data_IF_062774461694
#
_entry.id   IF_062774461694
#
_cell.length_a   1.000
_cell.length_b   1.000
_cell.length_c   1.000
_cell.angle_alpha   90.00
_cell.angle_beta   90.00
_cell.angle_gamma   90.00
#
_symmetry.space_group_name_H-M   'P 1'
#
loop_
_entity.id
_entity.type
_entity.pdbx_description
1 polymer ?
#
# COMPACT_ATOMS: atom_id res chain seq x y z
N UNK A 1 -53.21 45.60 0.62
CA UNK A 1 -54.25 46.05 -0.50
C UNK A 1 -54.86 44.95 -0.31
N UNK A 2 -56.22 44.29 0.43
CA UNK A 2 -56.86 42.75 0.16
C UNK A 2 -57.38 42.47 -1.11
N UNK A 3 -57.17 41.52 -1.89
CA UNK A 3 -58.76 40.37 -2.50
C UNK A 3 -58.28 39.22 -2.90
N UNK A 4 -58.20 37.92 -2.00
CA UNK A 4 -59.58 37.31 -2.54
C UNK A 4 -59.84 36.93 -4.02
N UNK A 5 -59.03 35.45 -4.27
CA UNK A 5 -60.37 34.33 -4.20
C UNK A 5 -60.68 33.97 -5.99
N UNK A 6 -61.04 33.11 -6.06
CA UNK A 6 -61.45 31.93 -7.03
C UNK A 6 -61.08 30.37 -7.41
N UNK A 7 -61.79 30.04 -7.00
CA UNK A 7 -61.49 28.24 -7.16
C UNK A 7 -62.28 27.84 -8.54
N UNK A 8 -61.91 26.98 -9.52
CA UNK A 8 -62.62 26.66 -10.63
C UNK A 8 -62.86 25.22 -10.53
N UNK A 9 -63.92 24.73 -10.06
CA UNK A 9 -64.62 23.12 -10.30
C UNK A 9 -65.12 22.74 -11.62
N UNK A 10 -64.23 21.85 -12.51
CA UNK A 10 -65.41 21.07 -13.66
C UNK A 10 -65.96 19.63 -13.35
N UNK A 11 -66.73 19.84 -13.41
CA UNK A 11 -67.69 18.52 -13.57
C UNK A 11 -68.15 17.79 -15.02
N UNK A 12 -67.92 16.72 -15.68
CA UNK A 12 -68.55 15.62 -16.37
C UNK A 12 -68.95 14.53 -16.03
N UNK A 13 -70.11 14.03 -15.51
CA UNK A 13 -71.15 13.17 -16.00
C UNK A 13 -70.95 11.74 -15.94
N UNK A 14 -71.00 11.14 -15.36
CA UNK A 14 -71.43 9.56 -15.01
C UNK A 14 -72.22 9.08 -16.12
N UNK A 15 -72.05 8.40 -17.00
CA UNK A 15 -73.18 7.57 -17.65
C UNK A 15 -72.63 5.72 -17.42
N UNK A 16 -74.00 5.33 -16.56
CA UNK A 16 -74.22 3.91 -16.16
C UNK A 16 -74.30 2.72 -17.17
N UNK A 17 -73.67 1.93 -17.21
CA UNK A 17 -74.62 0.73 -18.09
C UNK A 17 -74.31 -0.41 -17.47
N UNK A 18 -75.10 -2.06 -16.80
CA UNK A 18 -74.51 -2.66 -15.88
C UNK A 18 -73.97 -3.65 -16.94
N UNK A 19 -73.09 -4.36 -16.42
CA UNK A 19 -72.40 -5.97 -16.89
C UNK A 19 -72.39 -7.26 -15.60
N UNK A 20 -73.06 -7.92 -15.66
CA UNK A 20 -73.92 -9.08 -14.46
C UNK A 20 -72.22 -9.60 -13.81
N UNK A 21 -72.04 -9.88 -12.78
CA UNK A 21 -71.19 -10.69 -12.06
C UNK A 21 -71.23 -12.31 -12.64
N UNK A 22 -70.12 -12.74 -12.95
CA UNK A 22 -69.54 -14.12 -13.35
C UNK A 22 -69.02 -14.40 -12.32
N UNK A 23 -69.24 -15.61 -11.36
CA UNK A 23 -68.42 -15.96 -10.48
C UNK A 23 -67.56 -16.63 -11.10
N UNK A 24 -66.18 -16.92 -11.35
CA UNK A 24 -65.24 -17.57 -11.58
C UNK A 24 -64.16 -17.55 -10.20
N UNK A 25 -64.07 -18.69 -9.65
CA UNK A 25 -63.19 -19.21 -8.55
C UNK A 25 -62.12 -19.65 -9.43
N UNK A 26 -60.78 -18.44 -9.13
CA UNK A 26 -59.19 -19.46 -9.93
C UNK A 26 -58.24 -19.73 -8.59
N UNK A 27 -58.22 -21.10 -8.11
CA UNK A 27 -57.28 -21.77 -7.98
C UNK A 27 -55.72 -21.20 -8.07
N UNK A 28 -55.16 -20.88 -6.58
CA UNK A 28 -53.73 -20.24 -7.81
C UNK A 28 -52.68 -21.18 -7.50
N UNK A 29 -52.25 -21.76 -8.53
CA UNK A 29 -50.93 -22.24 -8.82
C UNK A 29 -49.99 -21.50 -8.31
N UNK A 30 -48.82 -21.66 -7.36
CA UNK A 30 -47.69 -21.99 -7.37
C UNK A 30 -47.01 -22.52 -7.96
N UNK A 31 -46.88 -21.40 -8.64
CA UNK A 31 -45.36 -21.32 -9.89
C UNK A 31 -43.96 -21.37 -8.81
N UNK A 32 -43.54 -22.47 -8.50
CA UNK A 32 -42.04 -21.96 -7.82
C UNK A 32 -40.83 -21.75 -8.75
N UNK A 33 -41.06 -20.10 -8.40
CA UNK A 33 -39.57 -19.51 -8.45
C UNK A 33 -38.19 -20.06 -8.46
N UNK A 34 -37.65 -20.47 -9.27
CA UNK A 34 -36.01 -21.37 -8.94
C UNK A 34 -35.12 -19.51 -8.80
N UNK A 35 -35.17 -19.63 -7.74
CA UNK A 35 -33.94 -18.54 -6.94
C UNK A 35 -32.57 -19.51 -7.53
N UNK A 36 -32.39 -18.45 -8.77
CA UNK A 36 -31.41 -18.03 -9.34
C UNK A 36 -30.09 -17.55 -8.04
N UNK A 37 -29.61 -18.68 -7.33
CA UNK A 37 -28.09 -17.65 -6.91
C UNK A 37 -27.44 -17.49 -7.71
N UNK A 38 -26.95 -16.43 -8.30
CA UNK A 38 -26.01 -15.94 -8.78
C UNK A 38 -24.85 -15.43 -7.84
N UNK A 39 -24.04 -16.92 -7.49
CA UNK A 39 -22.79 -17.00 -6.82
C UNK A 39 -22.00 -15.71 -7.87
N UNK A 40 -21.92 -14.78 -6.88
CA UNK A 40 -21.17 -13.60 -7.31
C UNK A 40 -19.97 -13.91 -6.22
N UNK A 41 -18.49 -14.46 -7.00
CA UNK A 41 -17.41 -15.05 -6.28
C UNK A 41 -17.16 -13.14 -5.69
N UNK A 42 -17.07 -13.42 -4.37
CA UNK A 42 -16.81 -12.52 -3.52
C UNK A 42 -15.62 -11.95 -3.43
N UNK A 43 -15.19 -10.44 -4.04
CA UNK A 43 -13.73 -9.88 -4.25
C UNK A 43 -13.35 -10.50 -3.02
N UNK A 44 -12.04 -10.88 -3.13
CA UNK A 44 -10.93 -11.40 -2.12
C UNK A 44 -10.14 -9.58 -2.02
N UNK A 45 -9.97 -9.47 -0.39
CA UNK A 45 -9.26 -8.35 -0.40
C UNK A 45 -7.20 -8.76 -0.20
N UNK A 46 -6.90 -7.52 -1.23
CA UNK A 46 -5.47 -7.90 -1.34
C UNK A 46 -4.97 -7.59 -0.44
N UNK A 47 -3.73 -8.36 0.21
CA UNK A 47 -2.81 -8.03 0.92
C UNK A 47 -1.36 -8.08 0.38
N UNK A 48 -0.21 -6.98 0.25
CA UNK A 48 1.08 -7.46 0.24
C UNK A 48 1.92 -7.49 1.03
N UNK A 49 2.70 -9.11 1.47
CA UNK A 49 3.06 -9.35 2.28
C UNK A 49 5.01 -9.16 1.98
N UNK A 50 5.82 -8.44 2.57
CA UNK A 50 7.24 -8.18 2.03
C UNK A 50 8.66 -8.40 2.74
N UNK A 51 9.56 -8.97 2.45
CA UNK A 51 10.87 -9.21 3.15
C UNK A 51 11.31 -8.26 2.47
N UNK A 52 11.87 -7.23 3.86
CA UNK A 52 12.70 -6.16 3.51
C UNK A 52 14.63 -6.52 4.14
N UNK A 53 15.14 -5.77 2.97
CA UNK A 53 16.42 -5.85 3.70
C UNK A 53 17.42 -5.86 2.38
N UNK A 54 18.67 -5.79 3.07
CA UNK A 54 20.10 -6.36 1.82
C UNK A 54 20.35 -6.98 1.78
N UNK A 55 20.67 -7.76 0.00
CA UNK A 55 21.22 -8.72 0.34
C UNK A 55 22.77 -8.95 0.71
N UNK A 56 23.15 -9.98 1.11
CA UNK A 56 24.72 -10.07 1.58
C UNK A 56 25.00 -9.49 3.20
N UNK A 57 23.63 -8.89 3.86
CA UNK A 57 24.08 -7.72 4.65
C UNK A 57 23.20 -8.30 6.24
N UNK A 58 23.08 -9.27 6.76
CA UNK A 58 21.95 -9.38 8.07
C UNK A 58 21.55 -8.43 8.76
N UNK A 59 22.56 -7.63 9.00
CA UNK A 59 22.11 -6.58 9.99
C UNK A 59 21.44 -5.81 9.40
N UNK A 60 20.90 -5.47 8.03
CA UNK A 60 20.07 -4.76 6.98
C UNK A 60 18.79 -5.70 6.36
N UNK A 61 18.47 -7.04 7.41
CA UNK A 61 16.93 -6.97 7.82
C UNK A 61 16.63 -8.66 6.85
N UNK A 62 16.21 -9.47 6.90
CA UNK A 62 15.56 -10.56 6.64
C UNK A 62 16.52 -11.23 5.05
N UNK A 63 16.23 -9.86 3.96
CA UNK A 63 16.66 -10.28 2.52
C UNK A 63 18.07 -11.09 2.73
N UNK A 64 18.78 -10.04 3.84
CA UNK A 64 20.40 -10.36 4.37
C UNK A 64 20.94 -11.46 4.90
N UNK A 65 20.08 -11.90 5.27
CA UNK A 65 20.13 -13.39 6.73
C UNK A 65 20.56 -14.44 5.75
N UNK A 66 20.02 -15.13 4.37
CA UNK A 66 20.16 -16.27 3.63
C UNK A 66 20.41 -16.13 2.26
N UNK A 67 20.81 -17.10 1.66
CA UNK A 67 20.21 -17.29 0.41
C UNK A 67 19.15 -17.23 -0.02
N UNK A 68 18.95 -16.61 -1.66
CA UNK A 68 17.62 -16.56 -2.08
C UNK A 68 16.57 -17.37 -1.80
N UNK A 69 16.99 -18.75 -2.02
CA UNK A 69 16.41 -19.90 -1.63
C UNK A 69 15.66 -20.35 -1.06
N UNK A 70 16.40 -19.58 0.34
CA UNK A 70 16.21 -19.85 1.72
C UNK A 70 15.13 -18.94 1.80
N UNK A 71 15.23 -17.56 1.28
CA UNK A 71 14.16 -16.79 1.77
C UNK A 71 13.02 -16.72 1.03
N UNK A 72 13.09 -17.35 -0.56
CA UNK A 72 12.03 -18.01 -1.01
C UNK A 72 10.88 -18.79 0.05
N UNK A 73 11.81 -19.56 0.37
CA UNK A 73 10.92 -20.81 1.13
C UNK A 73 10.64 -20.12 2.78
N UNK A 74 11.25 -19.67 3.27
CA UNK A 74 10.60 -18.97 4.23
C UNK A 74 9.52 -17.54 4.24
N UNK A 75 9.79 -17.15 2.90
CA UNK A 75 8.37 -16.41 2.14
C UNK A 75 7.13 -16.80 2.24
N UNK A 76 7.50 -18.09 1.87
CA UNK A 76 6.04 -19.24 1.48
C UNK A 76 5.67 -19.38 2.43
N UNK A 77 6.37 -20.25 3.41
CA UNK A 77 6.08 -20.12 5.23
C UNK A 77 5.48 -18.36 5.65
N UNK A 78 5.66 -18.34 5.47
CA UNK A 78 4.73 -16.54 5.51
C UNK A 78 3.58 -16.38 4.99
N UNK A 79 3.66 -16.68 3.95
CA UNK A 79 2.33 -16.92 3.27
C UNK A 79 1.58 -17.54 3.85
N UNK A 80 1.99 -19.16 3.86
CA UNK A 80 0.76 -20.36 4.26
C UNK A 80 0.58 -19.48 5.79
N UNK A 81 1.23 -19.18 6.59
CA UNK A 81 0.34 -18.24 7.93
C UNK A 81 -0.06 -17.49 7.60
N UNK A 82 -0.37 -16.52 6.86
CA UNK A 82 -1.05 -15.45 6.43
C UNK A 82 -2.41 -16.29 5.77
N UNK A 83 -2.67 -16.88 4.71
CA UNK A 83 -3.55 -17.63 4.78
C UNK A 83 -4.48 -18.31 5.85
N UNK A 84 -3.92 -19.31 6.02
CA UNK A 84 -4.19 -19.42 8.04
C UNK A 84 -5.22 -18.90 8.67
N UNK A 85 -4.72 -17.82 8.92
CA UNK A 85 -5.03 -16.45 10.02
C UNK A 85 -6.22 -15.66 9.24
N UNK A 86 -6.10 -15.52 7.64
CA UNK A 86 -7.49 -14.88 7.22
C UNK A 86 -8.23 -15.59 5.92
N UNK A 87 -8.21 -16.77 6.34
CA UNK A 87 -8.95 -17.66 5.22
C UNK A 87 -9.08 -17.20 4.13
N UNK A 88 -10.05 -17.41 2.49
CA UNK A 88 -10.13 -17.43 1.48
C UNK A 88 -11.00 -15.93 1.36
N UNK A 89 -10.80 -15.00 2.26
CA UNK A 89 -11.59 -14.02 2.07
C UNK A 89 -10.18 -12.67 1.65
N UNK A 90 -9.08 -13.07 1.34
CA UNK A 90 -7.37 -12.73 1.69
C UNK A 90 -6.54 -13.06 0.23
N UNK A 91 -6.49 -12.31 -0.28
CA UNK A 91 -5.40 -12.74 -1.70
C UNK A 91 -3.94 -12.13 -1.11
N UNK A 92 -3.16 -13.21 -0.23
CA UNK A 92 -1.88 -12.49 -0.05
C UNK A 92 -0.60 -12.50 -1.30
N UNK A 93 -0.54 -11.26 -1.88
CA UNK A 93 0.76 -11.00 -2.78
C UNK A 93 2.19 -11.08 -1.84
N UNK A 94 3.02 -11.52 -2.76
CA UNK A 94 4.68 -11.96 -1.61
C UNK A 94 5.50 -10.43 -2.19
N UNK A 95 6.54 -10.55 -1.51
CA UNK A 95 7.45 -9.20 -1.82
C UNK A 95 8.80 -9.15 -1.33
N UNK A 96 10.02 -9.09 -2.32
CA UNK A 96 10.79 -8.68 -2.37
C UNK A 96 10.70 -7.08 -1.86
N UNK A 97 11.62 -6.35 -0.65
CA UNK A 97 11.55 -4.99 -0.51
C UNK A 97 13.27 -4.86 -0.65
N UNK A 98 13.82 -4.98 -1.35
CA UNK A 98 15.39 -4.48 -1.58
C UNK A 98 16.03 -2.84 -1.37
N UNK A 99 16.48 -3.18 -0.46
CA UNK A 99 17.33 -1.91 -0.36
C UNK A 99 18.51 -2.05 -0.92
N UNK A 100 18.21 -0.68 -2.29
CA UNK A 100 18.78 -0.05 -3.55
C UNK A 100 20.16 0.29 -3.09
N UNK A 101 19.75 1.74 -2.77
CA UNK A 101 20.97 2.86 -2.03
C UNK A 101 20.36 2.85 -0.46
N UNK A 102 22.23 2.25 -0.14
CA UNK A 102 22.63 2.11 1.43
C UNK A 102 23.26 3.52 1.80
N UNK A 103 22.45 4.36 2.78
CA UNK A 103 23.01 5.28 3.35
C UNK A 103 24.12 4.93 4.00
N UNK A 104 25.42 5.56 4.38
CA UNK A 104 26.64 5.27 4.93
C UNK A 104 27.09 5.98 5.75
N UNK A 105 27.49 6.26 7.10
CA UNK A 105 28.33 6.91 7.38
C UNK A 105 29.06 8.11 6.95
N UNK A 106 30.25 6.79 5.88
CA UNK A 106 31.57 7.75 5.28
C UNK A 106 30.77 8.27 4.11
N UNK A 107 31.50 9.25 3.72
CA UNK A 107 30.53 10.22 2.49
C UNK A 107 31.32 9.35 1.26
N UNK A 108 31.75 8.43 0.57
CA UNK A 108 32.54 7.14 -0.30
C UNK A 108 32.83 8.83 -1.46
N UNK A 109 33.19 8.29 -2.29
CA UNK A 109 34.19 9.08 -3.31
C UNK A 109 33.05 10.11 -4.18
N UNK A 110 31.75 9.64 -3.88
CA UNK A 110 30.93 11.01 -5.04
C UNK A 110 30.50 11.54 -3.61
N UNK A 111 30.76 11.76 -2.56
CA UNK A 111 30.51 12.30 -1.24
C UNK A 111 28.96 12.70 -1.06
N UNK A 112 27.82 11.83 -1.63
CA UNK A 112 27.21 11.35 -1.51
C UNK A 112 26.20 10.69 -0.48
N UNK A 113 27.19 9.55 0.48
CA UNK A 113 26.81 9.15 0.98
C UNK A 113 26.43 7.84 1.09
N UNK A 114 26.19 6.95 -0.59
CA UNK A 114 25.28 6.32 -0.95
C UNK A 114 26.37 5.29 -1.26
N UNK A 115 25.88 3.65 -1.14
CA UNK A 115 26.52 2.85 -1.82
C UNK A 115 25.15 1.95 -2.48
N UNK A 116 25.45 2.37 -3.86
CA UNK A 116 24.37 1.06 -4.59
C UNK A 116 24.27 -0.29 -4.73
N UNK A 117 23.29 -0.81 -4.68
CA UNK A 117 23.47 -2.29 -4.91
C UNK A 117 23.36 -2.39 -6.46
N UNK A 118 24.39 -3.15 -6.52
CA UNK A 118 24.96 -3.98 -7.90
C UNK A 118 24.04 -4.07 -8.58
N UNK A 119 23.96 -4.02 -10.03
CA UNK A 119 22.58 -4.26 -11.23
C UNK A 119 22.55 -5.63 -11.29
N UNK A 120 23.60 -6.25 -10.82
CA UNK A 120 23.83 -7.97 -11.10
C UNK A 120 22.94 -8.64 -10.08
N UNK A 121 22.99 -7.87 -9.27
CA UNK A 121 22.48 -8.56 -7.61
C UNK A 121 21.33 -8.30 -7.71
N UNK A 122 20.73 -6.74 -8.14
CA UNK A 122 19.32 -6.31 -8.35
C UNK A 122 18.54 -7.43 -9.14
N UNK A 123 19.05 -7.61 -10.62
CA UNK A 123 18.41 -8.18 -11.70
C UNK A 123 18.30 -9.68 -11.46
N UNK A 124 19.34 -10.69 -10.37
CA UNK A 124 18.93 -11.55 -9.86
C UNK A 124 17.79 -11.67 -8.60
N UNK A 125 17.29 -10.91 -8.24
CA UNK A 125 16.03 -10.11 -7.34
C UNK A 125 14.86 -10.98 -8.21
N UNK A 126 14.86 -9.40 -9.45
CA UNK A 126 14.19 -9.70 -10.27
C UNK A 126 13.65 -10.76 -11.13
N UNK A 127 14.24 -11.03 -11.24
CA UNK A 127 14.16 -12.45 -12.27
C UNK A 127 14.09 -13.61 -11.47
N UNK A 128 14.56 -13.77 -10.15
CA UNK A 128 13.70 -14.62 -9.35
C UNK A 128 12.09 -14.68 -8.87
N UNK A 129 12.28 -13.16 -8.71
CA UNK A 129 10.95 -12.53 -8.08
C UNK A 129 9.60 -13.26 -9.38
N UNK A 130 9.90 -12.88 -10.66
CA UNK A 130 9.12 -13.29 -11.52
C UNK A 130 8.94 -14.72 -12.02
N UNK A 131 10.10 -15.35 -11.61
CA UNK A 131 10.05 -17.25 -11.14
C UNK A 131 8.70 -17.21 -10.58
N UNK A 132 8.58 -16.47 -9.26
CA UNK A 132 7.94 -16.99 -8.13
C UNK A 132 6.87 -16.53 -8.19
N UNK A 133 6.49 -15.31 -8.74
CA UNK A 133 5.31 -14.22 -8.96
C UNK A 133 5.52 -13.32 -7.65
N UNK A 134 6.28 -13.05 -7.71
CA UNK A 134 6.49 -11.90 -6.10
C UNK A 134 6.88 -10.80 -6.63
N UNK A 135 6.58 -9.61 -6.30
CA UNK A 135 6.91 -8.20 -6.52
C UNK A 135 8.68 -8.21 -6.27
N UNK A 136 8.99 -6.94 -6.60
CA UNK A 136 10.09 -6.07 -6.17
C UNK A 136 10.16 -5.02 -5.90
N UNK A 137 10.31 -4.12 -4.70
CA UNK A 137 9.99 -2.92 -4.13
C UNK A 137 11.42 -2.60 -4.18
N UNK A 138 11.91 -1.62 -4.76
CA UNK A 138 13.42 -1.12 -5.06
C UNK A 138 13.65 -0.04 -4.15
N UNK A 139 14.23 -0.16 -2.85
CA UNK A 139 14.34 1.35 -2.00
C UNK A 139 15.51 1.82 -2.18
N UNK A 140 15.41 3.49 -1.65
CA UNK A 140 16.21 4.19 -2.00
C UNK A 140 16.51 4.66 -0.40
N UNK A 141 17.31 4.67 0.47
CA UNK A 141 17.66 5.34 1.10
C UNK A 141 18.78 7.08 0.46
N UNK A 142 17.84 8.13 1.13
CA UNK A 142 18.61 9.18 -0.21
C UNK A 142 19.73 9.78 -0.04
N UNK A 143 20.44 9.74 1.49
CA UNK A 143 21.47 10.31 1.80
C UNK A 143 21.10 11.69 1.23
N UNK A 144 22.45 12.28 0.69
CA UNK A 144 21.94 13.92 0.16
C UNK A 144 21.29 14.28 -1.07
N UNK A 145 20.78 12.97 -2.08
CA UNK A 145 20.11 13.03 -3.11
C UNK A 145 18.52 13.86 -2.50
N UNK A 146 17.80 14.16 -3.53
CA UNK A 146 16.23 14.13 -3.82
C UNK A 146 16.15 13.12 -4.17
N UNK A 147 14.57 12.42 -4.25
CA UNK A 147 13.99 11.86 -4.02
C UNK A 147 13.89 11.79 -6.11
N UNK A 148 14.04 12.50 -6.82
CA UNK A 148 14.27 12.83 -8.18
C UNK A 148 15.61 12.19 -8.85
N UNK A 149 16.65 12.68 -7.46
CA UNK A 149 17.90 12.29 -8.20
C UNK A 149 18.21 10.54 -7.92
N UNK A 150 17.84 9.97 -6.89
CA UNK A 150 17.79 8.82 -6.42
C UNK A 150 17.18 7.83 -7.06
N UNK A 151 16.20 8.21 -7.34
CA UNK A 151 14.92 7.05 -8.79
C UNK A 151 15.48 7.10 -10.44
N UNK A 152 16.48 8.37 -10.56
CA UNK A 152 16.99 8.09 -12.21
C UNK A 152 17.85 6.94 -12.71
N UNK A 153 18.62 6.25 -11.02
CA UNK A 153 19.47 5.44 -11.81
C UNK A 153 18.31 3.60 -11.97
N UNK A 154 17.30 3.71 -11.11
CA UNK A 154 16.41 2.96 -10.86
C UNK A 154 15.20 2.79 -11.62
N UNK A 155 15.00 3.24 -12.32
CA UNK A 155 13.75 3.64 -13.51
C UNK A 155 13.83 2.61 -14.57
N UNK A 156 15.02 2.42 -15.11
CA UNK A 156 15.15 1.39 -15.81
C UNK A 156 14.43 0.13 -15.58
N UNK A 157 14.40 -0.41 -14.11
CA UNK A 157 14.04 -1.45 -14.11
C UNK A 157 12.79 -1.80 -14.05
N UNK A 158 11.87 -0.27 -14.09
CA UNK A 158 9.95 -0.57 -14.32
C UNK A 158 9.43 -1.07 -15.68
N UNK A 159 10.87 -1.27 -16.01
CA UNK A 159 10.42 -1.90 -17.60
C UNK A 159 9.85 -3.53 -17.26
N UNK A 160 9.96 -3.88 -16.01
CA UNK A 160 9.81 -5.05 -15.60
C UNK A 160 8.19 -5.06 -14.97
N UNK A 161 7.38 -5.96 -15.07
CA UNK A 161 6.23 -5.58 -14.59
C UNK A 161 5.79 -6.10 -12.89
N UNK A 162 6.67 -6.71 -12.69
CA UNK A 162 6.93 -7.17 -11.00
C UNK A 162 7.76 -5.93 -10.38
N UNK A 163 8.38 -4.92 -10.82
CA UNK A 163 9.46 -4.03 -9.82
C UNK A 163 8.60 -2.58 -9.91
N UNK A 164 8.81 -2.59 -8.46
CA UNK A 164 8.20 -1.03 -7.75
C UNK A 164 9.20 -0.26 -6.99
N UNK A 165 8.68 0.94 -6.82
CA UNK A 165 9.68 1.81 -6.21
C UNK A 165 9.54 2.28 -4.81
N UNK A 166 10.67 2.47 -3.58
CA UNK A 166 10.10 3.07 -2.14
C UNK A 166 11.21 4.02 -1.99
N UNK A 167 10.82 5.11 -1.02
CA UNK A 167 11.84 6.31 -0.79
C UNK A 167 11.74 5.74 0.63
N UNK A 168 12.90 6.42 1.21
CA UNK A 168 13.08 6.12 2.54
C UNK A 168 14.25 7.76 2.92
N UNK A 169 13.32 8.71 3.47
CA UNK A 169 13.29 9.95 3.85
C UNK A 169 13.86 9.72 5.22
N UNK A 170 14.35 8.75 6.30
CA UNK A 170 15.26 9.03 7.39
C UNK A 170 16.37 9.12 7.24
N UNK A 171 17.06 8.43 6.11
CA UNK A 171 18.34 8.92 5.80
C UNK A 171 18.84 10.21 5.00
N UNK A 172 17.98 10.75 5.24
CA UNK A 172 17.93 12.15 3.99
C UNK A 172 19.17 13.41 4.70
N UNK A 173 19.79 13.40 4.17
CA UNK A 173 20.91 14.91 4.69
C UNK A 173 21.11 16.03 4.01
N UNK A 174 20.59 17.18 4.46
CA UNK A 174 20.76 18.37 3.89
C UNK A 174 22.33 18.91 3.01
N UNK A 175 22.25 18.74 1.56
CA UNK A 175 23.48 18.82 0.96
C UNK A 175 24.30 20.16 1.39
N UNK A 176 23.93 21.01 1.76
CA UNK A 176 24.52 22.18 2.44
C UNK A 176 24.98 22.02 4.12
N UNK A 177 24.61 20.78 4.83
CA UNK A 177 25.26 20.66 5.96
C UNK A 177 25.35 19.39 6.01
N UNK A 178 26.71 18.80 5.98
CA UNK A 178 27.61 17.64 6.39
C UNK A 178 27.94 16.82 7.85
N UNK A 179 26.70 15.95 8.39
CA UNK A 179 26.74 15.22 8.81
C UNK A 179 26.00 13.56 8.38
N UNK A 180 26.64 12.90 9.06
CA UNK A 180 26.69 11.35 8.45
C UNK A 180 24.73 11.31 8.67
N UNK A 181 24.28 10.47 7.61
CA UNK A 181 23.02 9.88 7.36
C UNK A 181 22.72 8.93 8.86
N UNK A 182 21.37 9.18 9.12
CA UNK A 182 21.11 8.59 10.55
C UNK A 182 21.38 9.67 12.07
N UNK A 183 22.31 10.33 11.87
CA UNK A 183 22.01 11.56 13.15
C UNK A 183 21.50 12.09 13.21
N UNK A 184 20.24 12.41 12.02
CA UNK A 184 19.17 12.86 12.43
C UNK A 184 18.26 12.54 11.64
N UNK A 185 16.94 12.17 12.41
CA UNK A 185 16.18 12.00 11.39
C UNK A 185 15.65 12.86 10.24
N UNK A 186 15.90 12.15 8.54
CA UNK A 186 15.68 13.03 7.51
C UNK A 186 14.22 13.81 7.32
N UNK A 187 14.23 13.95 6.19
CA UNK A 187 12.66 14.29 5.62
C UNK A 187 12.96 14.93 3.99
N UNK A 188 11.81 14.69 3.71
CA UNK A 188 11.43 15.11 2.65
C UNK A 188 10.00 16.20 2.82
N UNK A 189 9.24 16.67 1.51
CA UNK A 189 8.11 18.08 1.79
C UNK A 189 7.41 17.00 0.53
N UNK A 190 5.73 17.03 0.97
CA UNK A 190 5.15 16.40 -0.45
C UNK A 190 5.08 17.30 -1.91
N UNK A 191 5.79 18.03 -1.83
CA UNK A 191 6.27 18.52 -3.46
C UNK A 191 7.40 17.45 -3.57
N UNK A 192 8.08 17.28 -3.03
CA UNK A 192 9.02 16.23 -3.46
C UNK A 192 8.60 14.85 -3.67
N UNK A 193 7.50 13.94 -3.47
CA UNK A 193 7.15 12.94 -3.43
C UNK A 193 6.13 13.29 -5.13
N UNK A 194 5.72 14.60 -5.09
CA UNK A 194 4.72 14.82 -6.47
C UNK A 194 5.74 14.72 -7.67
N UNK A 195 7.13 15.46 -7.75
CA UNK A 195 8.37 15.13 -8.52
C UNK A 195 8.45 13.85 -8.53
N UNK A 196 8.79 13.06 -7.45
CA UNK A 196 8.85 11.81 -7.81
C UNK A 196 8.36 10.90 -8.53
N UNK A 197 6.90 11.17 -8.18
CA UNK A 197 5.53 10.40 -9.49
C UNK A 197 5.69 11.02 -10.05
N UNK A 198 5.87 12.27 -10.70
CA UNK A 198 5.74 12.92 -12.41
C UNK A 198 7.00 12.15 -12.35
N UNK A 199 8.34 11.92 -12.19
CA UNK A 199 9.07 11.52 -12.95
C UNK A 199 9.01 9.81 -13.35
N UNK A 200 8.10 9.25 -12.05
CA UNK A 200 7.81 7.75 -12.61
C UNK A 200 6.90 7.44 -13.34
N UNK A 201 5.68 8.60 -13.60
CA UNK A 201 4.30 8.90 -14.83
C UNK A 201 5.26 8.70 -16.11
N UNK A 202 5.44 9.81 -16.06
CA UNK A 202 6.67 10.23 -17.13
C UNK A 202 7.40 9.08 -18.01
N UNK A 203 8.25 8.39 -16.95
CA UNK A 203 8.56 7.21 -17.58
C UNK A 203 8.00 6.11 -18.27
N UNK A 204 6.59 5.74 -17.31
CA UNK A 204 6.21 4.80 -17.71
C UNK A 204 5.03 5.10 -19.25
N UNK A 205 5.17 6.36 -19.19
CA UNK A 205 4.11 6.91 -20.30
C UNK A 205 5.06 6.51 -21.68
N UNK A 206 6.34 7.21 -21.43
CA UNK A 206 7.42 7.33 -22.65
C UNK A 206 7.66 6.03 -23.06
N UNK A 207 7.81 4.90 -22.03
CA UNK A 207 8.26 3.73 -22.53
C UNK A 207 6.62 2.91 -22.77
N UNK A 208 5.69 3.43 -22.77
CA UNK A 208 4.48 2.45 -23.04
C UNK A 208 3.81 1.67 -22.21
N UNK A 209 4.28 2.13 -20.74
CA UNK A 209 4.07 0.75 -19.71
C UNK A 209 2.82 1.13 -19.03
N UNK A 210 1.83 0.09 -19.31
CA UNK A 210 0.43 0.21 -18.83
C UNK A 210 0.15 0.12 -17.49
N UNK A 211 1.05 -1.29 -16.78
CA UNK A 211 0.77 -1.45 -15.72
C UNK A 211 1.22 -0.60 -14.41
N UNK A 212 0.28 0.07 -13.60
CA UNK A 212 0.99 0.36 -12.32
C UNK A 212 1.95 0.48 -11.59
N UNK A 213 1.96 0.94 -11.35
CA UNK A 213 3.59 1.09 -10.46
C UNK A 213 3.18 1.84 -9.23
N UNK A 214 3.73 0.77 -8.00
CA UNK A 214 3.76 1.14 -6.54
C UNK A 214 4.71 2.40 -6.12
N UNK A 215 4.58 3.23 -5.58
CA UNK A 215 5.44 4.02 -4.65
C UNK A 215 5.56 3.87 -3.43
N UNK A 216 6.47 3.23 -2.46
CA UNK A 216 6.24 3.74 -0.97
C UNK A 216 7.01 4.58 -0.47
N UNK A 217 6.64 5.27 0.05
CA UNK A 217 7.53 6.31 1.16
C UNK A 217 7.53 5.52 2.27
N UNK A 218 8.50 5.67 3.07
CA UNK A 218 8.72 5.60 4.35
C UNK A 218 8.40 6.20 5.74
N UNK A 219 8.04 5.82 6.65
CA UNK A 219 7.86 6.95 7.62
C UNK A 219 7.25 6.49 9.06
N UNK A 220 8.21 6.80 10.11
CA UNK A 220 7.93 6.18 11.54
C UNK A 220 7.49 7.78 12.22
N UNK A 221 7.50 9.01 11.97
CA UNK A 221 7.42 10.26 12.26
C UNK A 221 6.54 11.15 11.48
N UNK A 222 5.91 12.06 11.76
CA UNK A 222 5.08 13.00 10.71
C UNK A 222 6.24 14.08 10.21
N UNK A 223 7.29 14.25 10.69
CA UNK A 223 8.67 15.19 9.93
C UNK A 223 9.01 14.79 8.76
N UNK A 224 8.85 13.25 9.13
CA UNK A 224 9.62 12.86 7.64
C UNK A 224 9.04 13.12 6.13
N UNK A 225 7.72 13.18 6.25
CA UNK A 225 7.00 13.83 5.02
C UNK A 225 5.99 15.36 5.26
N UNK A 226 6.83 16.19 5.09
CA UNK A 226 6.53 17.45 5.62
C UNK A 226 5.70 17.93 4.45
N UNK A 227 4.65 18.74 5.06
CA UNK A 227 3.53 19.71 3.56
C UNK A 227 2.30 18.17 3.01
N UNK A 228 2.77 16.99 3.84
CA UNK A 228 2.01 15.76 3.12
C UNK A 228 0.53 15.83 2.88
N UNK A 229 -0.14 17.32 3.03
CA UNK A 229 -1.50 17.73 2.56
C UNK A 229 -1.23 18.25 1.22
N UNK A 230 0.12 18.41 0.09
CA UNK A 230 -0.03 18.77 -0.95
C UNK A 230 0.43 17.61 -1.50
N UNK A 231 0.49 16.50 -1.52
CA UNK A 231 0.79 15.37 -2.01
C UNK A 231 -0.19 14.95 -3.19
N UNK A 232 -0.64 14.54 -4.10
CA UNK A 232 -1.52 14.50 -5.45
C UNK A 232 -1.29 12.89 -5.83
N UNK A 233 -2.59 12.44 -6.70
CA UNK A 233 -2.81 11.39 -7.13
C UNK A 233 -2.17 11.33 -8.41
N UNK A 234 -1.39 10.20 -9.09
CA UNK A 234 -1.38 10.07 -10.52
C UNK A 234 -2.35 8.60 -10.88
N UNK A 235 -2.52 8.52 -11.71
CA UNK A 235 -3.47 7.36 -12.09
C UNK A 235 -3.02 6.44 -12.18
N UNK A 236 -1.53 6.32 -13.01
CA UNK A 236 -1.16 5.19 -13.13
C UNK A 236 0.42 4.99 -11.82
N UNK A 237 0.04 5.62 -10.88
CA UNK A 237 0.88 5.62 -9.61
C UNK A 237 -0.13 5.20 -8.28
N UNK A 238 0.33 3.80 -7.84
CA UNK A 238 -0.17 3.70 -6.66
C UNK A 238 0.62 3.98 -5.42
N UNK A 239 0.02 5.06 -4.55
CA UNK A 239 1.13 5.43 -3.82
C UNK A 239 0.42 4.90 -2.14
N UNK A 240 1.54 4.57 -1.82
CA UNK A 240 1.77 3.87 -0.37
C UNK A 240 2.65 4.81 0.77
N UNK A 241 1.87 4.84 1.80
CA UNK A 241 2.98 5.15 3.03
C UNK A 241 2.92 4.12 3.69
N UNK A 242 3.98 4.07 4.33
CA UNK A 242 4.79 2.33 4.87
C UNK A 242 5.15 3.21 6.55
N UNK A 243 4.48 2.44 7.71
CA UNK A 243 4.48 3.01 8.80
C UNK A 243 5.32 2.25 9.50
N UNK A 244 6.92 2.57 9.42
CA UNK A 244 7.88 1.62 9.55
C UNK A 244 8.46 1.83 11.56
N UNK A 245 7.72 2.28 12.81
CA UNK A 245 8.12 2.32 14.08
C UNK A 245 7.99 1.25 14.55
N UNK A 246 9.19 1.16 15.65
CA UNK A 246 9.19 -0.38 16.10
C UNK A 246 9.24 0.11 17.20
N UNK A 247 8.61 -1.27 18.19
CA UNK A 247 7.88 -1.21 19.69
C UNK A 247 7.15 -3.06 19.82
N UNK A 248 6.65 -2.08 20.92
CA UNK A 248 5.50 -3.18 21.67
C UNK A 248 4.23 -2.64 20.57
N UNK A 249 3.18 -3.88 20.23
CA UNK A 249 2.11 -4.19 19.24
C UNK A 249 1.38 -2.84 19.62
N UNK A 250 0.67 -2.60 20.72
CA UNK A 250 -0.28 -1.30 21.06
C UNK A 250 0.91 0.28 20.64
N UNK A 251 1.75 0.06 20.66
CA UNK A 251 2.85 1.63 20.42
C UNK A 251 2.57 1.64 18.98
N UNK A 252 3.23 0.13 18.46
CA UNK A 252 3.25 0.49 16.95
C UNK A 252 1.74 0.84 16.38
N UNK A 253 0.56 0.27 16.58
CA UNK A 253 -1.18 0.88 16.53
C UNK A 253 -1.20 2.37 16.64
N UNK A 254 -0.55 2.58 17.55
CA UNK A 254 -0.86 4.05 18.08
C UNK A 254 0.47 4.76 16.95
N UNK A 255 1.16 4.60 17.07
CA UNK A 255 2.09 5.32 15.18
C UNK A 255 1.39 5.23 14.13
N UNK A 256 0.76 4.16 13.99
CA UNK A 256 0.06 4.21 12.34
C UNK A 256 -1.17 4.75 12.43
N UNK A 257 -1.77 4.87 13.83
CA UNK A 257 -3.21 5.37 13.64
C UNK A 257 -2.91 7.20 13.89
N UNK A 258 -1.85 7.60 13.89
CA UNK A 258 -1.55 8.69 14.18
C UNK A 258 -1.05 9.34 13.10
N UNK A 259 -0.47 8.78 12.41
CA UNK A 259 0.28 8.88 11.04
C UNK A 259 -0.43 8.16 9.98
N UNK A 260 -1.68 7.96 10.14
CA UNK A 260 -2.53 8.11 9.04
C UNK A 260 -3.91 8.88 9.23
N UNK A 261 -4.10 10.37 9.18
CA UNK A 261 -5.10 11.20 8.58
C UNK A 261 -6.42 10.58 8.10
N UNK A 262 -7.60 10.94 8.18
CA UNK A 262 -8.52 10.70 7.18
C UNK A 262 -8.69 10.90 5.77
N UNK A 263 -7.62 12.38 6.03
CA UNK A 263 -7.50 12.95 4.22
C UNK A 263 -6.10 12.26 3.79
N UNK A 264 -5.85 11.69 4.32
CA UNK A 264 -4.42 10.94 3.46
C UNK A 264 -4.70 9.52 3.64
N UNK A 265 -6.07 9.33 3.68
CA UNK A 265 -6.72 7.79 3.01
C UNK A 265 -7.16 8.17 2.12
N UNK A 266 -7.41 8.96 1.33
CA UNK A 266 -7.65 9.30 -0.34
C UNK A 266 -6.44 9.12 -1.49
N UNK A 267 -5.56 9.82 -0.80
CA UNK A 267 -4.31 9.64 -1.47
C UNK A 267 -3.54 8.45 -1.67
N UNK A 268 -3.11 7.76 -0.41
CA UNK A 268 -2.26 6.58 -0.20
C UNK A 268 -2.54 6.11 0.20
N UNK A 269 -2.49 4.35 -0.55
CA UNK A 269 -2.99 3.21 0.81
C UNK A 269 -1.74 2.82 1.72
N UNK A 270 -2.48 2.21 3.20
CA UNK A 270 -1.39 1.94 3.70
C UNK A 270 -0.27 1.11 4.00
N UNK A 271 0.67 0.84 4.77
CA UNK A 271 1.48 0.17 5.26
C UNK A 271 2.00 -0.23 6.52
N UNK A 272 2.78 -1.38 7.05
CA UNK A 272 3.15 -1.33 8.38
C UNK A 272 3.98 -2.30 8.48
N UNK A 273 5.76 -2.26 9.16
CA UNK A 273 6.42 -2.84 9.07
C UNK A 273 6.54 -3.53 10.33
N UNK A 274 6.87 -4.88 10.54
CA UNK A 274 7.39 -5.59 11.64
C UNK A 274 8.43 -5.91 11.75
N UNK A 275 9.24 -5.23 12.82
CA UNK A 275 10.73 -6.25 12.99
C UNK A 275 10.99 -7.11 13.86
N UNK A 276 11.52 -8.58 13.25
CA UNK A 276 11.74 -9.48 14.37
C UNK A 276 12.57 -9.39 15.27
N UNK A 277 13.56 -8.69 15.25
CA UNK A 277 14.24 -8.47 16.24
C UNK A 277 14.17 -7.59 17.00
N UNK A 278 13.38 -6.09 16.54
CA UNK A 278 13.39 -4.60 17.18
C UNK A 278 12.11 -4.60 18.11
N UNK A 279 10.93 -5.28 17.20
CA UNK A 279 9.70 -5.35 17.98
C UNK A 279 9.88 -6.14 19.70
N UNK A 280 9.02 -5.29 20.44
CA UNK A 280 8.63 -6.08 21.49
C UNK A 280 7.60 -7.38 21.54
N UNK A 281 8.08 -8.97 21.65
CA UNK A 281 6.89 -9.82 21.71
C UNK A 281 6.26 -9.58 22.86
N UNK A 282 4.83 -11.06 22.64
CA UNK A 282 4.66 -11.07 21.34
C UNK A 282 4.72 -10.24 20.30
N UNK A 283 5.09 -10.47 18.80
CA UNK A 283 5.07 -9.93 17.48
C UNK A 283 3.23 -9.87 17.19
N UNK A 284 2.89 -8.97 16.59
CA UNK A 284 1.46 -8.70 16.52
C UNK A 284 1.17 -10.17 15.17
N UNK A 285 0.11 -10.73 15.47
CA UNK A 285 -0.33 -11.80 14.59
C UNK A 285 -1.16 -11.25 13.33
N UNK A 286 -1.66 -11.56 11.79
CA UNK A 286 -2.10 -10.89 10.62
C UNK A 286 -2.91 -10.60 10.98
N UNK A 287 -4.25 -11.03 11.54
CA UNK A 287 -5.37 -10.64 12.09
C UNK A 287 -5.25 -8.80 12.84
N UNK A 288 -4.25 -9.09 13.90
CA UNK A 288 -4.18 -7.94 14.53
C UNK A 288 -3.16 -6.55 13.53
N UNK A 289 -2.67 -7.02 13.28
CA UNK A 289 -1.83 -6.13 12.21
C UNK A 289 -2.69 -5.42 11.03
N UNK A 290 -4.07 -6.55 10.24
CA UNK A 290 -4.97 -5.88 9.36
C UNK A 290 -5.88 -5.18 10.08
N UNK A 291 -5.90 -5.54 11.63
CA UNK A 291 -7.34 -4.94 12.35
C UNK A 291 -8.29 -5.68 12.21
N UNK A 292 -8.08 -6.65 11.96
CA UNK A 292 -9.69 -7.99 12.33
C UNK A 292 -9.29 -8.26 13.96
N UNK A 293 -8.48 -7.72 14.64
CA UNK A 293 -7.94 -8.18 15.94
C UNK A 293 -7.69 -6.89 16.79
N UNK A 294 -7.84 -6.44 17.95
CA UNK A 294 -7.46 -5.86 18.67
C UNK A 294 -6.05 -6.32 19.35
N UNK A 295 -5.38 -5.42 19.44
CA UNK A 295 -4.03 -5.42 20.11
C UNK A 295 -4.25 -4.69 21.82
N UNK A 296 -4.57 -5.53 22.81
CA UNK A 296 -4.98 -4.63 24.09
C UNK A 296 -6.05 -4.23 24.05
N UNK A 297 -6.21 -2.95 24.16
CA UNK A 297 -7.50 -2.02 24.08
C UNK A 297 -6.80 -1.56 22.85
N UNK A 298 -6.29 -1.58 21.87
CA UNK A 298 -6.15 -0.53 20.34
C UNK A 298 -6.71 -1.66 19.24
N UNK A 299 -6.97 -0.45 18.15
CA UNK A 299 -7.22 -1.03 16.85
C UNK A 299 -6.73 -0.25 15.93
N UNK A 300 -6.33 -1.09 14.95
CA UNK A 300 -5.98 -0.42 13.49
C UNK A 300 -6.58 0.32 13.45
N UNK A 301 -7.45 1.36 12.70
CA UNK A 301 -8.47 2.06 12.40
C UNK A 301 -8.65 1.97 10.46
N UNK A 302 -7.38 1.46 9.90
CA UNK A 302 -7.18 1.41 8.64
C UNK A 302 -6.58 0.52 8.38
N UNK A 303 -7.02 -1.01 7.47
CA UNK A 303 -6.68 -1.97 7.23
C UNK A 303 -5.59 -1.63 6.13
N UNK A 304 -3.83 -2.10 7.18
CA UNK A 304 -2.80 -1.93 5.82
C UNK A 304 -3.11 -2.98 4.63
N UNK A 305 -3.04 -2.47 3.13
CA UNK A 305 -2.44 -3.05 2.22
C UNK A 305 -1.16 -3.80 2.35
N UNK A 306 -0.27 -3.28 2.73
CA UNK A 306 1.17 -3.57 2.61
C UNK A 306 1.58 -3.66 4.13
N UNK A 307 2.83 -4.94 3.94
CA UNK A 307 3.29 -5.28 5.62
C UNK A 307 4.31 -5.95 4.83
N UNK A 308 5.71 -5.06 5.49
CA UNK A 308 6.44 -5.53 5.64
C UNK A 308 7.40 -6.30 6.35
N UNK A 309 8.47 -7.13 6.25
CA UNK A 309 9.19 -7.48 7.32
C UNK A 309 10.50 -7.39 7.71
N UNK A 310 11.23 -6.54 8.83
CA UNK A 310 12.53 -7.03 8.62
C UNK A 310 13.44 -7.67 9.79
#
# INVERSE_FOLDING_TARGET
MKKSLIFIITLFTFVTHPLLANTTTITPEVEKAEEIVVQRDAVKSEVMVGFYGRPYTPSLGILGESHIDNVVKKLREKKEYYDKELGENFDVKLAFHLIYGLATIDPGRDNDYIINLPDRTVMKYIKRAQEEGFAVIIDLQLGIYTPVEALKPVLKYLQYENVHLALDPEFKIPKHRKYPPGKFIGHIFGNDVNDAQELISNYLIENGIKEKKKLIVHMFHKRMLRKKELVKNYDNIELIYNIDGHGRGGIKVQIYNNLYSQNESNIADSGFKIFYKNDKKPLMTPRQILGLESVGTRNIKRQPYYINYH
#
